data_IF_515844178290
#
_entry.id   IF_515844178290
#
_cell.length_a   1.000
_cell.length_b   1.000
_cell.length_c   1.000
_cell.angle_alpha   90.00
_cell.angle_beta   90.00
_cell.angle_gamma   90.00
#
_symmetry.space_group_name_H-M   'P 1'
#
loop_
_entity.id
_entity.type
_entity.pdbx_description
1 polymer ?
#
# COMPACT_ATOMS: atom_id res chain seq x y z
N UNK A 1 11.37 -25.84 3.88
CA UNK A 1 11.04 -25.01 5.39
C UNK A 1 9.69 -25.28 5.61
N UNK A 2 9.59 -25.87 7.21
CA UNK A 2 8.03 -26.20 7.39
C UNK A 2 7.78 -25.03 8.45
N UNK A 3 6.65 -24.17 8.18
CA UNK A 3 6.25 -23.68 8.80
C UNK A 3 4.33 -23.75 9.63
N UNK A 4 4.88 -24.14 10.96
CA UNK A 4 3.75 -24.82 11.94
C UNK A 4 2.57 -23.02 11.73
N UNK A 5 1.33 -24.05 11.45
CA UNK A 5 0.08 -23.33 11.14
C UNK A 5 -1.07 -24.42 12.29
N UNK A 6 -1.17 -23.37 13.24
CA UNK A 6 -1.94 -24.51 14.12
C UNK A 6 -3.55 -24.65 13.77
N UNK A 7 -4.23 -25.50 13.00
CA UNK A 7 -5.48 -25.00 12.65
C UNK A 7 -5.37 -25.95 11.57
N UNK A 8 -7.23 -25.97 11.30
CA UNK A 8 -7.21 -27.67 9.68
C UNK A 8 -6.87 -27.10 8.66
N UNK A 9 -6.14 -26.08 8.51
CA UNK A 9 -5.40 -25.21 7.15
C UNK A 9 -4.39 -25.86 6.58
N UNK A 10 -4.10 -26.09 5.49
CA UNK A 10 -3.05 -26.49 4.94
C UNK A 10 -2.37 -25.59 4.15
N UNK A 11 -1.27 -25.15 4.89
CA UNK A 11 -0.17 -24.36 4.23
C UNK A 11 0.50 -25.24 3.31
N UNK A 12 0.46 -24.68 2.18
CA UNK A 12 1.43 -25.03 0.82
C UNK A 12 2.66 -23.73 0.29
N UNK A 13 3.86 -24.34 0.87
CA UNK A 13 5.15 -23.57 0.44
C UNK A 13 5.56 -24.18 -0.44
N UNK A 14 5.50 -22.73 -1.69
CA UNK A 14 6.14 -23.14 -3.04
C UNK A 14 7.06 -21.89 -3.37
N UNK A 15 7.91 -21.80 -3.70
CA UNK A 15 8.77 -20.87 -4.30
C UNK A 15 8.66 -19.67 -3.77
N UNK A 16 8.52 -19.23 -2.17
CA UNK A 16 8.80 -18.46 -1.68
C UNK A 16 7.49 -17.69 -1.31
N UNK A 17 6.38 -18.82 -1.30
CA UNK A 17 5.07 -18.15 -1.24
C UNK A 17 4.46 -19.05 0.08
N UNK A 18 3.80 -18.23 0.68
CA UNK A 18 2.66 -19.53 1.60
C UNK A 18 1.29 -18.99 1.21
N UNK A 19 0.54 -20.07 0.84
CA UNK A 19 -1.34 -19.42 0.52
C UNK A 19 -1.31 -20.29 1.64
N UNK A 20 -2.72 -20.03 1.84
CA UNK A 20 -3.43 -20.45 3.33
C UNK A 20 -4.81 -20.82 1.88
N UNK A 21 -5.20 -22.23 1.96
CA UNK A 21 -6.74 -22.48 1.77
C UNK A 21 -7.41 -22.80 2.60
N UNK A 22 -8.48 -22.41 2.86
CA UNK A 22 -9.39 -22.62 4.22
C UNK A 22 -10.33 -23.04 3.47
N UNK A 23 -11.40 -23.98 3.40
CA UNK A 23 -12.76 -23.59 3.42
C UNK A 23 -13.65 -23.31 4.02
N UNK A 24 -13.98 -22.09 3.35
CA UNK A 24 -15.43 -21.32 4.81
C UNK A 24 -16.21 -22.09 5.22
N UNK A 25 -16.06 -22.60 6.35
CA UNK A 25 -17.34 -23.02 6.92
C UNK A 25 -18.15 -21.62 7.67
N UNK A 26 -19.19 -21.54 7.51
CA UNK A 26 -19.93 -20.58 8.13
C UNK A 26 -19.71 -20.78 9.74
N UNK A 27 -19.46 -19.37 10.00
CA UNK A 27 -19.52 -19.38 11.63
C UNK A 27 -19.12 -18.98 12.44
N UNK A 28 -17.48 -19.66 11.85
CA UNK A 28 -15.98 -19.60 12.41
C UNK A 28 -14.88 -17.64 12.10
N UNK A 29 -14.47 -17.36 13.02
CA UNK A 29 -13.27 -16.00 12.43
C UNK A 29 -11.85 -16.68 13.21
N UNK A 30 -11.18 -16.75 11.98
CA UNK A 30 -9.68 -17.22 12.47
C UNK A 30 -8.96 -16.22 12.72
N UNK A 31 -7.73 -16.18 13.56
CA UNK A 31 -6.39 -15.36 13.71
C UNK A 31 -5.07 -16.34 13.45
N UNK A 32 -4.88 -15.94 11.73
CA UNK A 32 -3.09 -16.55 11.87
C UNK A 32 -2.32 -15.95 12.49
N UNK A 33 -1.48 -16.39 12.70
CA UNK A 33 -0.37 -15.55 13.37
C UNK A 33 0.98 -16.54 12.77
N UNK A 34 1.62 -16.09 11.34
CA UNK A 34 2.29 -16.71 10.94
C UNK A 34 3.94 -15.83 11.03
N UNK A 35 4.90 -16.40 11.08
CA UNK A 35 6.48 -15.78 11.33
C UNK A 35 6.95 -16.18 10.09
N UNK A 36 7.77 -14.97 9.65
CA UNK A 36 8.34 -15.41 8.03
C UNK A 36 10.05 -15.16 8.20
N UNK A 37 10.74 -15.01 7.20
CA UNK A 37 11.83 -14.56 7.00
C UNK A 37 11.75 -13.22 7.00
N UNK A 38 12.29 -12.60 7.15
CA UNK A 38 12.40 -10.77 6.93
C UNK A 38 12.66 -10.57 5.51
N UNK A 39 13.38 -11.13 5.04
CA UNK A 39 13.93 -10.82 3.42
C UNK A 39 12.77 -11.33 2.19
N UNK A 40 11.45 -12.63 3.03
CA UNK A 40 10.52 -12.82 1.85
C UNK A 40 9.84 -11.74 1.52
N UNK A 41 9.55 -12.19 -0.07
CA UNK A 41 8.62 -11.64 -0.85
C UNK A 41 7.11 -12.15 0.00
N UNK A 42 6.12 -10.97 -0.04
CA UNK A 42 5.05 -10.86 0.59
C UNK A 42 3.75 -11.12 -0.43
N UNK A 43 3.16 -11.82 -0.97
CA UNK A 43 1.52 -11.81 -0.78
C UNK A 43 0.41 -12.36 -0.41
N UNK A 44 -0.30 -11.04 0.27
CA UNK A 44 -1.51 -11.11 0.87
C UNK A 44 -3.00 -10.52 0.46
N UNK A 45 -3.88 -11.79 0.43
CA UNK A 45 -4.95 -11.44 0.20
C UNK A 45 -6.17 -11.98 1.01
N UNK A 46 -7.13 -10.92 1.20
CA UNK A 46 -7.94 -11.36 2.09
C UNK A 46 -9.40 -10.82 1.57
N UNK A 47 -10.84 -11.08 2.30
CA UNK A 47 -11.66 -11.02 1.32
C UNK A 47 -12.63 -10.03 2.91
N UNK A 48 -13.02 -11.01 3.67
CA UNK A 48 -14.39 -10.66 4.81
C UNK A 48 -13.65 -10.42 5.56
N UNK A 49 -13.67 -8.83 6.78
CA UNK A 49 -14.01 -8.93 7.82
C UNK A 49 -11.79 -9.20 8.39
N UNK A 50 -11.41 -8.85 7.61
CA UNK A 50 -9.97 -9.34 8.26
C UNK A 50 -9.10 -7.99 8.21
N UNK A 51 -8.20 -7.98 9.49
CA UNK A 51 -7.54 -6.72 9.76
C UNK A 51 -6.15 -7.84 9.52
N UNK A 52 -5.38 -6.89 8.25
CA UNK A 52 -3.93 -7.49 8.26
C UNK A 52 -2.47 -6.82 8.47
N UNK A 53 -1.61 -7.45 9.47
CA UNK A 53 -0.74 -7.38 10.27
C UNK A 53 0.40 -7.48 9.44
N UNK A 54 1.02 -6.62 9.38
CA UNK A 54 2.63 -7.23 8.64
C UNK A 54 3.55 -6.23 9.52
N UNK A 55 4.82 -7.06 10.21
CA UNK A 55 5.94 -6.49 10.97
C UNK A 55 7.34 -6.84 10.81
N UNK A 56 8.09 -6.52 10.27
CA UNK A 56 9.77 -5.98 10.11
C UNK A 56 9.76 -7.41 8.96
N UNK A 57 9.35 -7.19 7.61
CA UNK A 57 9.87 -7.83 6.59
C UNK A 57 10.34 -6.47 5.76
N UNK A 58 11.25 -6.73 5.31
CA UNK A 58 12.06 -6.27 4.35
C UNK A 58 12.10 -6.47 2.72
N UNK A 59 11.05 -7.43 2.08
CA UNK A 59 10.65 -8.32 0.86
C UNK A 59 9.83 -7.81 0.43
N UNK A 60 9.80 -7.46 -1.52
CA UNK A 60 8.95 -6.88 -1.97
C UNK A 60 7.49 -7.60 -1.46
N UNK A 61 6.38 -6.38 -1.27
CA UNK A 61 5.03 -7.03 -0.89
C UNK A 61 3.91 -6.73 -1.74
N UNK A 62 2.87 -7.54 -1.65
CA UNK A 62 1.63 -7.66 -2.91
C UNK A 62 0.49 -7.79 -2.02
N UNK A 63 -0.48 -6.52 -1.06
CA UNK A 63 -1.12 -6.86 0.28
C UNK A 63 -2.44 -6.52 -0.51
N UNK A 64 -3.60 -7.13 -0.74
CA UNK A 64 -4.88 -6.77 -1.20
C UNK A 64 -5.56 -7.32 -0.07
N UNK A 65 -6.59 -6.49 0.18
CA UNK A 65 -7.99 -6.70 1.02
C UNK A 65 -9.47 -6.27 0.81
N UNK A 66 -10.33 -6.52 0.61
CA UNK A 66 -11.51 -5.81 0.59
C UNK A 66 -12.44 -5.34 1.48
N UNK A 67 -12.51 -5.77 2.73
CA UNK A 67 -12.74 -5.03 3.82
C UNK A 67 -12.78 -5.38 5.22
N UNK A 68 -11.71 -4.85 5.94
CA UNK A 68 -11.10 -4.30 6.51
C UNK A 68 -9.87 -3.87 6.48
N UNK A 69 -8.98 -3.44 7.61
CA UNK A 69 -7.87 -2.33 7.97
C UNK A 69 -6.33 -3.38 7.60
N UNK A 70 -5.89 -2.39 6.94
CA UNK A 70 -3.96 -2.86 6.78
C UNK A 70 -3.20 -2.61 7.59
N UNK A 71 -2.57 -2.85 8.46
CA UNK A 71 -1.28 -2.22 8.86
C UNK A 71 0.22 -3.02 8.96
N UNK A 72 0.73 -2.37 8.35
CA UNK A 72 1.87 -2.56 8.08
C UNK A 72 3.59 -1.70 9.11
N UNK A 73 4.25 -2.59 9.69
CA UNK A 73 4.67 -1.74 10.75
C UNK A 73 6.80 -2.27 10.21
N UNK A 74 7.73 -1.21 10.22
CA UNK A 74 8.61 -1.49 10.00
C UNK A 74 9.35 -2.40 9.00
N UNK A 75 8.45 -2.24 7.70
CA UNK A 75 8.53 -2.32 6.06
C UNK A 75 9.80 -1.64 5.59
N UNK A 76 10.26 -2.68 4.72
CA UNK A 76 11.96 -2.14 4.01
C UNK A 76 10.82 -3.14 2.56
N UNK A 77 11.73 -2.57 1.41
CA UNK A 77 11.04 -2.93 0.32
C UNK A 77 10.21 -1.92 -0.37
N UNK A 78 9.76 -2.59 -1.66
CA UNK A 78 8.97 -2.22 -3.10
C UNK A 78 7.72 -2.88 -2.91
N UNK A 79 6.83 -2.23 -3.68
CA UNK A 79 5.09 -3.26 -3.44
C UNK A 79 4.10 -2.56 -4.14
N UNK A 80 3.33 -3.31 -3.65
CA UNK A 80 1.52 -2.35 -3.63
C UNK A 80 0.84 -2.64 -2.48
N UNK A 81 -0.11 -2.43 -1.67
CA UNK A 81 -1.79 -2.53 -1.05
C UNK A 81 -2.42 -1.95 -1.51
N UNK A 82 -3.59 -2.40 -1.43
CA UNK A 82 -4.90 -2.13 -2.00
C UNK A 82 -5.97 -2.78 -1.18
N UNK A 83 -6.99 -1.84 -0.75
CA UNK A 83 -8.30 -2.12 0.29
C UNK A 83 -9.26 -1.64 -0.45
N UNK A 84 -10.24 -2.17 -0.54
CA UNK A 84 -11.71 -1.61 -0.74
C UNK A 84 -12.36 -1.00 0.55
N UNK A 85 -12.57 -1.52 1.53
CA UNK A 85 -13.38 -0.39 2.81
C UNK A 85 -11.77 -0.73 3.87
N UNK A 86 -11.39 0.30 3.88
CA UNK A 86 -10.74 0.39 5.38
C UNK A 86 -9.76 0.98 4.91
N UNK A 87 -8.84 1.65 5.70
CA UNK A 87 -7.76 2.50 6.20
C UNK A 87 -6.60 1.45 5.78
N UNK A 88 -5.84 2.29 5.00
CA UNK A 88 -3.98 1.76 5.41
C UNK A 88 -3.02 2.42 6.03
N UNK A 89 -2.50 1.70 7.33
CA UNK A 89 -1.31 2.34 7.92
C UNK A 89 0.02 1.83 7.61
N UNK A 90 1.06 2.53 6.99
CA UNK A 90 2.19 2.07 6.85
C UNK A 90 2.95 2.72 7.41
N UNK A 91 4.68 2.44 7.87
CA UNK A 91 5.42 2.90 8.78
C UNK A 91 6.76 1.96 8.45
N UNK A 92 7.46 2.81 7.85
CA UNK A 92 9.02 2.59 7.00
C UNK A 92 10.05 2.72 7.94
N UNK A 93 10.95 1.27 8.11
CA UNK A 93 11.99 1.29 8.77
C UNK A 93 13.40 1.63 8.23
N UNK A 94 12.85 1.65 6.62
CA UNK A 94 14.10 2.73 5.73
C UNK A 94 13.29 2.65 4.34
N UNK A 95 13.54 4.10 4.19
CA UNK A 95 12.57 4.85 2.49
C UNK A 95 12.98 4.20 1.55
N UNK A 96 12.01 3.56 1.07
CA UNK A 96 11.90 2.49 -0.22
C UNK A 96 12.78 3.16 -1.46
N UNK A 97 13.66 2.21 -1.71
CA UNK A 97 14.84 2.18 -2.96
C UNK A 97 13.49 2.36 -4.69
N UNK A 98 12.95 2.12 -4.78
CA UNK A 98 11.49 1.20 -5.65
C UNK A 98 10.23 1.96 -5.50
N UNK A 99 9.42 1.54 -6.72
CA UNK A 99 8.11 2.36 -6.62
C UNK A 99 7.48 1.53 -5.58
N UNK A 100 6.60 2.25 -5.44
CA UNK A 100 5.46 1.70 -4.06
C UNK A 100 4.28 2.39 -4.33
N UNK A 101 3.01 1.54 -3.93
CA UNK A 101 1.90 2.16 -4.64
C UNK A 101 0.61 2.11 -3.50
N UNK A 102 -0.14 2.75 -2.75
CA UNK A 102 -0.78 2.28 -1.89
C UNK A 102 -2.36 3.20 -2.19
N UNK A 103 -3.25 1.83 -2.50
CA UNK A 103 -4.91 1.85 -3.18
C UNK A 103 -6.03 1.87 -1.89
N UNK A 104 -6.98 2.73 -1.80
CA UNK A 104 -8.22 2.48 -0.97
C UNK A 104 -9.02 2.85 -1.90
N UNK A 105 -10.51 2.67 -1.82
CA UNK A 105 -11.39 2.86 -2.03
C UNK A 105 -12.33 4.16 -1.28
N UNK A 106 -13.07 3.25 0.23
CA UNK A 106 -12.86 3.88 1.14
C UNK A 106 -12.33 3.80 2.62
N UNK A 107 -11.06 4.56 2.76
CA UNK A 107 -10.48 4.68 3.65
C UNK A 107 -8.81 5.84 3.50
N UNK A 108 -8.53 5.89 4.88
CA UNK A 108 -7.44 6.67 4.89
C UNK A 108 -6.12 6.04 4.73
N UNK A 109 -5.29 6.94 3.85
CA UNK A 109 -3.83 6.43 3.67
C UNK A 109 -3.20 7.39 4.41
N UNK A 110 -2.51 6.61 5.45
CA UNK A 110 -1.37 6.94 6.42
C UNK A 110 -0.35 6.30 5.80
N UNK A 111 0.79 6.84 5.98
CA UNK A 111 2.09 6.06 5.47
C UNK A 111 3.57 7.72 5.53
N UNK A 112 3.87 6.67 7.01
CA UNK A 112 5.13 7.31 7.37
C UNK A 112 6.10 6.84 6.83
N UNK A 113 7.56 7.56 6.33
CA UNK A 113 8.70 7.31 6.07
C UNK A 113 9.91 8.23 7.34
N UNK A 114 10.75 7.84 6.91
CA UNK A 114 12.16 8.10 7.77
C UNK A 114 12.29 9.26 7.08
N UNK A 115 12.92 10.52 8.09
CA UNK A 115 13.60 11.64 7.61
C UNK A 115 14.42 10.92 6.07
N UNK A 116 14.75 12.55 5.31
CA UNK A 116 15.83 11.67 4.42
C UNK A 116 14.99 11.41 2.79
N UNK A 117 13.60 10.93 3.00
CA UNK A 117 13.19 10.53 2.03
C UNK A 117 13.16 11.70 0.67
N UNK A 118 13.86 10.80 -0.63
CA UNK A 118 13.78 11.48 -2.04
C UNK A 118 13.00 10.43 -2.56
N UNK A 119 11.94 11.13 -3.36
CA UNK A 119 10.91 10.38 -4.44
C UNK A 119 9.96 11.37 -4.85
N UNK A 120 9.44 10.78 -5.70
CA UNK A 120 8.36 11.67 -6.52
C UNK A 120 6.68 11.28 -6.45
N UNK A 121 6.15 11.95 -5.16
CA UNK A 121 4.74 11.78 -4.85
C UNK A 121 3.76 11.77 -5.15
N UNK A 122 2.79 10.98 -6.05
CA UNK A 122 1.53 10.95 -6.42
C UNK A 122 0.52 10.77 -5.88
N UNK A 123 0.07 11.70 -5.43
CA UNK A 123 -1.07 12.13 -4.53
C UNK A 123 -2.77 12.31 -5.56
N UNK A 124 -3.40 11.14 -4.97
CA UNK A 124 -4.93 11.26 -5.89
C UNK A 124 -6.20 11.21 -4.60
N UNK A 125 -6.49 11.81 -4.54
CA UNK A 125 -8.25 12.14 -3.80
C UNK A 125 -9.17 12.18 -4.18
N UNK A 126 -10.57 11.57 -4.13
CA UNK A 126 -11.85 12.68 -5.04
C UNK A 126 -12.72 13.14 -3.50
N UNK A 127 -12.83 12.26 -2.78
CA UNK A 127 -13.68 13.44 -1.54
C UNK A 127 -12.30 12.97 0.01
N UNK A 128 -11.35 14.07 0.00
CA UNK A 128 -10.53 13.98 1.06
C UNK A 128 -9.40 14.60 0.89
N UNK A 129 -8.89 14.85 1.90
CA UNK A 129 -7.29 16.01 1.60
C UNK A 129 -6.22 15.55 1.43
N UNK A 130 -5.27 16.09 0.32
CA UNK A 130 -3.34 15.19 1.00
C UNK A 130 -2.76 16.19 1.36
N UNK A 131 -1.98 15.85 2.12
CA UNK A 131 -1.13 16.25 3.38
C UNK A 131 0.35 15.31 3.64
N UNK A 132 1.45 16.52 3.37
CA UNK A 132 2.46 15.90 3.24
C UNK A 132 3.12 16.56 4.50
N UNK A 133 4.37 16.20 5.29
CA UNK A 133 5.00 16.64 6.82
C UNK A 133 6.48 17.22 5.95
N UNK A 134 6.78 16.61 4.75
CA UNK A 134 8.24 16.92 3.61
C UNK A 134 8.06 18.24 2.87
N UNK A 135 8.93 18.59 2.87
CA UNK A 135 9.09 20.01 2.12
C UNK A 135 9.23 19.48 0.58
N UNK A 136 7.73 19.89 0.10
CA UNK A 136 7.74 19.11 -1.27
C UNK A 136 7.78 20.33 -2.40
N UNK A 137 8.23 20.32 -3.21
CA UNK A 137 7.85 21.20 -4.40
C UNK A 137 6.87 20.49 -5.77
N UNK A 138 6.05 21.26 -6.19
CA UNK A 138 4.83 20.74 -6.88
C UNK A 138 5.72 20.86 -8.20
N UNK A 139 5.65 19.33 -8.70
CA UNK A 139 5.81 19.24 -10.42
C UNK A 139 4.81 19.57 -11.15
N UNK A 140 5.25 19.82 -12.73
CA UNK A 140 3.92 20.35 -13.41
C UNK A 140 2.78 19.10 -13.79
N UNK A 141 2.00 19.32 -14.01
CA UNK A 141 1.17 18.28 -14.57
C UNK A 141 0.73 18.39 -15.72
N UNK A 142 1.09 16.88 -17.02
CA UNK A 142 0.63 16.85 -18.17
C UNK A 142 -0.52 16.68 -18.01
N UNK A 143 -1.07 17.93 -19.03
CA UNK A 143 -2.42 17.65 -19.57
C UNK A 143 -2.11 16.72 -20.79
N UNK A 144 -3.10 15.86 -20.67
CA UNK A 144 -3.26 15.02 -22.02
C UNK A 144 -4.73 15.13 -22.56
N UNK A 145 -4.29 15.74 -23.88
CA UNK A 145 -5.08 16.34 -24.67
C UNK A 145 -5.17 14.63 -26.15
N UNK A 146 -5.63 14.23 -25.82
CA UNK A 146 -6.04 12.83 -26.41
C UNK A 146 -7.51 13.38 -27.30
N UNK A 147 -7.35 12.80 -29.23
CA UNK A 147 -8.57 13.53 -30.09
C UNK A 147 -9.17 11.70 -29.89
N UNK A 148 -10.29 12.06 -29.62
CA UNK A 148 -11.34 10.43 -29.53
C UNK A 148 -12.37 11.23 -30.76
N UNK A 149 -12.60 10.07 -32.05
CA UNK A 149 -13.69 10.34 -32.55
C UNK A 149 -13.56 11.88 -33.56
N UNK A 150 -12.35 12.84 -33.86
CA UNK A 150 -12.85 14.24 -34.32
C UNK A 150 -12.94 15.37 -33.02
N UNK A 151 -12.74 14.83 -31.86
CA UNK A 151 -12.91 15.46 -30.80
C UNK A 151 -11.64 15.72 -29.89
N UNK A 152 -11.59 16.81 -29.18
CA UNK A 152 -10.49 17.21 -27.90
C UNK A 152 -10.92 16.65 -26.74
N UNK A 153 -10.32 15.63 -26.52
CA UNK A 153 -10.87 15.55 -24.58
C UNK A 153 -10.07 15.46 -24.20
N UNK A 154 -10.24 17.22 -22.93
CA UNK A 154 -9.09 17.09 -22.40
C UNK A 154 -8.93 16.77 -20.75
N UNK A 155 -8.41 15.39 -20.44
CA UNK A 155 -8.28 14.73 -19.60
C UNK A 155 -6.91 15.16 -18.71
N UNK A 156 -7.84 15.73 -17.62
CA UNK A 156 -6.95 16.68 -16.09
C UNK A 156 -6.82 15.30 -15.37
N UNK A 157 -5.50 14.84 -15.18
CA UNK A 157 -5.55 14.06 -13.70
C UNK A 157 -5.65 14.99 -12.40
N UNK A 158 -6.59 14.70 -11.82
CA UNK A 158 -6.60 15.51 -10.79
C UNK A 158 -5.46 14.99 -9.49
N UNK A 159 -4.52 14.43 -9.91
CA UNK A 159 -3.00 13.73 -8.99
C UNK A 159 -2.34 15.43 -8.78
N UNK A 160 -2.43 15.25 -7.73
CA UNK A 160 -1.02 15.86 -7.04
C UNK A 160 0.22 15.51 -7.26
N UNK A 161 1.21 15.89 -7.94
CA UNK A 161 2.68 15.56 -8.63
C UNK A 161 3.45 15.99 -7.63
N UNK A 162 4.11 15.81 -6.33
CA UNK A 162 5.33 16.51 -5.73
C UNK A 162 6.26 16.12 -5.15
N UNK A 163 7.44 16.64 -6.10
CA UNK A 163 9.03 16.22 -5.41
C UNK A 163 9.46 16.11 -4.02
N UNK A 164 9.78 15.86 -3.24
CA UNK A 164 10.19 15.33 -2.12
C UNK A 164 11.89 15.42 -2.36
N UNK A 165 12.83 15.95 -1.48
CA UNK A 165 13.96 16.11 -1.35
C UNK A 165 14.86 16.22 -3.35
N UNK A 166 15.56 15.46 -3.64
CA UNK A 166 16.18 15.06 -5.44
C UNK A 166 15.20 14.14 -5.83
N UNK A 167 13.95 13.95 -5.67
CA UNK A 167 13.49 12.96 -6.40
C UNK A 167 13.61 11.64 -5.78
N UNK A 168 13.02 11.09 -7.08
CA UNK A 168 13.57 8.88 -7.06
C UNK A 168 12.17 8.05 -7.77
N UNK A 169 12.49 7.54 -6.52
CA UNK A 169 10.67 6.27 -6.97
C UNK A 169 9.99 6.86 -7.08
N UNK A 170 8.53 6.51 -7.64
CA UNK A 170 7.51 7.20 -7.61
C UNK A 170 6.60 6.72 -6.66
N UNK A 171 5.72 7.34 -5.80
CA UNK A 171 5.21 6.69 -4.47
C UNK A 171 3.82 7.37 -5.30
N UNK A 172 3.00 6.23 -4.97
CA UNK A 172 1.77 6.69 -5.50
C UNK A 172 0.70 6.22 -4.74
N UNK A 173 -0.52 6.81 -4.03
CA UNK A 173 -1.25 7.04 -2.72
C UNK A 173 -2.64 7.39 -3.59
N UNK A 174 -3.84 6.68 -3.86
CA UNK A 174 -4.85 6.89 -4.49
C UNK A 174 -6.28 6.43 -3.82
N UNK A 175 -7.39 7.35 -3.44
CA UNK A 175 -8.26 6.91 -2.68
C UNK A 175 -9.36 7.42 -2.68
N UNK A 176 -10.83 7.03 -3.03
CA UNK A 176 -11.72 7.50 -3.49
C UNK A 176 -12.21 8.22 -1.85
N UNK A 177 -12.56 8.01 -1.53
CA UNK A 177 -13.27 8.45 0.14
C UNK A 177 -12.18 8.54 1.34
N UNK A 178 -11.31 9.43 1.57
CA UNK A 178 -10.71 9.44 2.49
C UNK A 178 -9.18 10.35 2.53
N UNK A 179 -8.55 10.75 3.36
CA UNK A 179 -7.56 11.66 3.09
C UNK A 179 -6.02 10.89 2.85
N UNK A 180 -5.07 11.50 2.22
CA UNK A 180 -3.73 11.21 2.14
C UNK A 180 -2.97 11.73 3.13
N UNK A 181 -2.39 11.07 3.78
CA UNK A 181 -1.33 11.76 4.68
C UNK A 181 0.75 10.92 4.76
N UNK A 182 1.02 11.83 4.13
CA UNK A 182 2.14 11.35 4.20
C UNK A 182 3.04 11.78 5.31
N UNK A 183 3.41 11.06 6.05
CA UNK A 183 4.33 11.82 6.97
C UNK A 183 5.79 11.06 7.44
N UNK A 184 6.53 12.51 7.98
CA UNK A 184 8.10 12.16 8.40
C UNK A 184 7.88 11.54 10.09
N UNK A 185 8.52 10.19 10.02
CA UNK A 185 8.54 9.24 11.32
C UNK A 185 9.05 9.98 12.40
N UNK A 186 9.83 11.10 11.94
CA UNK A 186 10.74 11.52 13.63
C UNK A 186 10.38 13.25 13.68
N UNK A 187 8.87 13.64 13.27
CA UNK A 187 8.50 14.98 13.27
C UNK A 187 7.65 14.88 14.33
#
# INVERSE_FOLDING_TARGET
MQYMVDGPFRCHCSDNSINFNGRQLYDFSYDFKVKVPRAIALELRAVNNSHIKVQGTAGDFKINNVNGPIEMTEIEGKGSVHTVNGGVKVTFARNPTGPVSFKSVNGKLYVAFRSGLNADLKMKTFNGGMYTDFDATSLPQQSLTERVNGRFVYKRDRAALVRVGSGGPELTFETLNGDVLVKNREK
#
